data_IF_312740942396
#
_entry.id   IF_312740942396
#
_cell.length_a   1.000
_cell.length_b   1.000
_cell.length_c   1.000
_cell.angle_alpha   90.00
_cell.angle_beta   90.00
_cell.angle_gamma   90.00
#
_symmetry.space_group_name_H-M   'P 1'
#
loop_
_entity.id
_entity.type
_entity.pdbx_description
1 polymer ?
#
# COMPACT_ATOMS: atom_id res chain seq x y z
N UNK A 1 -32.98 -15.60 14.82
CA UNK A 1 -33.10 -14.60 14.02
C UNK A 1 -30.99 -14.67 13.05
N UNK A 2 -31.04 -15.76 11.64
CA UNK A 2 -29.94 -15.62 11.32
C UNK A 2 -29.87 -14.80 10.38
N UNK A 3 -28.84 -14.00 9.99
CA UNK A 3 -28.58 -13.37 8.68
C UNK A 3 -26.68 -12.74 9.60
N UNK A 4 -25.97 -13.04 8.57
CA UNK A 4 -25.79 -13.32 7.30
C UNK A 4 -24.08 -13.52 7.35
N UNK A 5 -23.23 -14.40 6.91
CA UNK A 5 -21.77 -14.34 6.58
C UNK A 5 -21.61 -13.62 5.54
N UNK A 6 -20.78 -12.59 6.30
CA UNK A 6 -19.92 -11.86 5.87
C UNK A 6 -18.47 -12.83 5.49
N UNK A 7 -18.22 -13.71 5.11
CA UNK A 7 -17.21 -14.02 4.26
C UNK A 7 -15.69 -13.92 4.92
N UNK A 8 -15.46 -14.80 5.86
CA UNK A 8 -13.79 -15.15 5.93
C UNK A 8 -13.50 -15.64 4.47
N UNK A 9 -12.49 -15.01 3.81
CA UNK A 9 -12.15 -14.99 2.32
C UNK A 9 -10.42 -15.62 2.81
N UNK A 10 -10.36 -16.83 2.62
CA UNK A 10 -9.57 -18.31 2.69
C UNK A 10 -8.13 -17.75 2.85
N UNK A 11 -7.32 -17.95 3.52
CA UNK A 11 -5.70 -17.56 4.47
C UNK A 11 -5.36 -18.24 2.92
N UNK A 12 -4.46 -17.70 1.85
CA UNK A 12 -3.35 -17.98 0.80
C UNK A 12 -2.58 -16.65 0.81
N UNK A 13 -1.15 -16.89 1.58
CA UNK A 13 0.04 -15.68 1.79
C UNK A 13 0.06 -14.65 0.24
N UNK A 14 -0.35 -15.45 -0.41
CA UNK A 14 -0.14 -15.21 -1.67
C UNK A 14 -1.17 -13.95 -2.23
N UNK A 15 -2.23 -13.38 -1.58
CA UNK A 15 -3.16 -12.41 -2.38
C UNK A 15 -2.30 -10.88 -2.56
N UNK A 16 -2.64 -10.63 -3.52
CA UNK A 16 -2.56 -8.97 -4.03
C UNK A 16 -2.63 -7.62 -2.91
N UNK A 17 -3.95 -8.53 -2.22
CA UNK A 17 -3.84 -7.86 -1.13
C UNK A 17 -3.11 -7.93 0.02
N UNK A 18 -2.43 -8.82 0.80
CA UNK A 18 -1.09 -9.16 1.60
C UNK A 18 -0.27 -8.51 1.13
N UNK A 19 -0.09 -8.19 -0.02
CA UNK A 19 1.37 -7.55 -1.05
C UNK A 19 1.11 -6.06 -0.59
N UNK A 20 -0.27 -5.62 -0.83
CA UNK A 20 -0.54 -4.05 -0.82
C UNK A 20 -0.59 -3.79 0.94
N UNK A 21 -0.75 -4.57 2.06
CA UNK A 21 -1.10 -4.26 3.29
C UNK A 21 0.60 -4.46 4.07
N UNK A 22 1.27 -4.41 3.18
CA UNK A 22 2.76 -4.59 3.45
C UNK A 22 3.14 -3.08 3.27
N UNK A 23 2.58 -2.20 3.03
CA UNK A 23 2.72 -0.78 2.23
C UNK A 23 2.18 0.19 3.76
N UNK A 24 2.58 1.04 4.10
CA UNK A 24 2.43 2.14 5.04
C UNK A 24 1.27 3.11 4.18
N UNK A 25 -0.15 3.31 3.92
CA UNK A 25 -0.86 4.42 3.57
C UNK A 25 -0.92 5.38 4.57
N UNK A 26 -1.32 6.61 3.79
CA UNK A 26 -1.95 7.86 4.34
C UNK A 26 -2.98 7.79 5.12
N UNK A 27 -3.95 6.93 4.72
CA UNK A 27 -5.41 6.21 5.07
C UNK A 27 -5.88 4.75 5.22
N UNK A 28 -6.54 5.04 5.98
CA UNK A 28 -7.38 3.30 5.79
C UNK A 28 -8.14 3.17 4.65
N UNK A 29 -7.85 2.04 4.28
CA UNK A 29 -7.99 1.87 2.59
C UNK A 29 -9.78 0.89 2.89
N UNK A 30 -10.96 0.91 2.84
CA UNK A 30 -12.24 0.34 2.51
C UNK A 30 -12.83 -0.14 1.81
N UNK A 31 -12.63 0.33 0.55
CA UNK A 31 -13.10 0.09 -0.98
C UNK A 31 -11.69 0.06 -2.00
N UNK A 32 -10.93 -0.60 -2.20
CA UNK A 32 -9.92 -0.70 -3.28
C UNK A 32 -10.09 -0.07 -4.15
N UNK A 33 -10.96 -0.48 -5.29
CA UNK A 33 -11.62 0.03 -6.43
C UNK A 33 -11.62 1.98 -6.28
N UNK A 34 -12.63 2.02 -5.21
CA UNK A 34 -12.44 3.20 -5.21
C UNK A 34 -11.47 4.40 -4.55
N UNK A 35 -10.60 3.99 -3.37
CA UNK A 35 -9.40 4.15 -2.74
C UNK A 35 -8.65 4.43 -3.86
N UNK A 36 -8.30 3.46 -4.30
CA UNK A 36 -6.87 3.84 -5.56
C UNK A 36 -7.30 4.39 -7.17
N UNK A 37 -8.71 5.38 -6.57
CA UNK A 37 -9.76 5.47 -8.15
C UNK A 37 -8.93 6.95 -8.58
N UNK A 38 -7.98 7.61 -7.54
CA UNK A 38 -7.64 8.97 -7.88
C UNK A 38 -5.65 8.42 -7.78
N UNK A 39 -5.77 7.52 -7.99
CA UNK A 39 -4.14 6.96 -8.05
C UNK A 39 -3.32 7.36 -7.04
N UNK A 40 -3.65 7.93 -6.10
CA UNK A 40 -3.08 8.80 -5.16
C UNK A 40 -2.00 7.63 -4.13
N UNK A 41 -3.26 6.80 -4.03
CA UNK A 41 -2.43 5.10 -3.00
C UNK A 41 -1.78 4.47 -3.71
N UNK A 42 -1.91 4.22 -5.17
CA UNK A 42 -1.11 4.04 -6.13
C UNK A 42 0.42 4.49 -5.87
N UNK A 43 0.67 6.07 -6.16
CA UNK A 43 1.81 6.61 -5.88
C UNK A 43 2.36 6.45 -4.60
N UNK A 44 1.62 6.30 -3.65
CA UNK A 44 2.39 6.02 -2.44
C UNK A 44 2.72 4.47 -2.27
N UNK A 45 2.37 3.50 -2.62
CA UNK A 45 3.13 2.60 -2.79
C UNK A 45 4.27 2.38 -3.48
N UNK A 46 4.35 3.28 -5.00
CA UNK A 46 5.70 3.23 -5.58
C UNK A 46 6.49 3.89 -4.65
N UNK A 47 6.06 5.18 -4.66
CA UNK A 47 7.08 6.05 -3.72
C UNK A 47 8.09 5.33 -2.34
N UNK A 48 7.12 4.64 -1.95
CA UNK A 48 8.22 3.23 -1.17
C UNK A 48 8.80 2.11 -1.77
N UNK A 49 8.25 2.18 -3.03
CA UNK A 49 9.21 0.96 -4.09
C UNK A 49 10.34 1.88 -4.61
N UNK A 50 10.09 2.78 -5.20
CA UNK A 50 10.97 3.59 -6.27
C UNK A 50 10.91 5.54 -5.74
N UNK A 51 10.91 5.87 -4.81
CA UNK A 51 10.96 7.13 -4.17
C UNK A 51 11.82 8.11 -5.02
N UNK A 52 12.92 8.11 -5.85
CA UNK A 52 13.25 8.72 -7.24
C UNK A 52 12.24 9.01 -7.91
N UNK A 53 11.51 8.58 -8.44
CA UNK A 53 10.76 8.19 -9.72
C UNK A 53 8.95 9.08 -9.52
N UNK A 54 8.77 8.62 -7.85
CA UNK A 54 7.31 9.14 -7.33
C UNK A 54 7.38 10.47 -6.73
N UNK A 55 7.26 11.56 -7.26
CA UNK A 55 6.53 13.15 -5.75
C UNK A 55 5.16 13.39 -5.82
N UNK A 56 5.19 12.69 -4.89
CA UNK A 56 3.56 12.42 -3.99
C UNK A 56 2.95 13.89 -4.29
N UNK A 57 3.70 15.19 -3.87
CA UNK A 57 3.09 16.45 -4.38
C UNK A 57 2.65 16.64 -5.63
N UNK A 58 2.62 16.05 -6.88
CA UNK A 58 1.96 15.58 -8.17
C UNK A 58 1.04 15.17 -8.37
N UNK A 59 0.43 14.61 -7.06
CA UNK A 59 -0.62 13.77 -6.76
C UNK A 59 -1.76 14.16 -5.67
N UNK A 60 -2.67 14.92 -6.45
CA UNK A 60 -3.68 15.82 -5.42
C UNK A 60 -5.32 14.40 -5.01
N UNK A 61 -5.02 14.32 -4.10
CA UNK A 61 -6.61 13.41 -3.62
C UNK A 61 -8.07 13.91 -4.64
N UNK A 62 -8.35 13.59 -5.05
CA UNK A 62 -9.53 14.38 -5.97
C UNK A 62 -10.86 13.29 -6.21
N UNK A 63 -12.18 13.88 -6.38
CA UNK A 63 -13.19 12.85 -6.90
C UNK A 63 -13.87 13.37 -7.89
N UNK A 64 -13.16 14.30 -8.54
CA UNK A 64 -13.80 14.52 -10.23
C UNK A 64 -12.81 13.81 -10.72
N UNK A 65 -13.99 13.05 -12.16
CA UNK A 65 -12.78 12.22 -12.93
C UNK A 65 -11.83 13.07 -13.98
N UNK A 66 -11.89 14.26 -14.74
CA UNK A 66 -10.97 14.96 -14.83
C UNK A 66 -9.70 14.96 -14.34
N UNK A 67 -9.77 15.23 -12.90
CA UNK A 67 -8.41 15.14 -12.14
C UNK A 67 -7.79 14.01 -11.85
N UNK A 68 -8.65 12.93 -11.61
CA UNK A 68 -8.22 11.73 -11.38
C UNK A 68 -7.73 11.39 -12.57
N UNK A 69 -8.15 11.25 -13.94
CA UNK A 69 -7.30 11.34 -15.31
C UNK A 69 -5.79 11.89 -15.51
N UNK A 70 -6.18 12.94 -15.39
CA UNK A 70 -4.82 13.58 -14.72
C UNK A 70 -3.59 13.04 -14.20
N UNK A 71 -4.24 12.91 -13.06
CA UNK A 71 -3.36 12.02 -11.73
C UNK A 71 -2.85 10.68 -12.78
N UNK A 72 -3.73 10.19 -13.08
CA UNK A 72 -3.42 8.66 -13.72
C UNK A 72 -2.33 8.77 -14.87
N UNK A 73 -2.98 9.51 -15.84
CA UNK A 73 -1.76 10.41 -17.22
C UNK A 73 -0.09 10.54 -17.01
N UNK A 74 -0.08 11.63 -15.72
CA UNK A 74 0.79 11.30 -15.03
C UNK A 74 1.80 10.50 -14.15
N UNK A 75 0.85 9.65 -13.47
CA UNK A 75 1.72 8.28 -12.68
C UNK A 75 1.67 7.48 -14.03
N UNK A 76 1.17 6.97 -14.98
CA UNK A 76 1.73 6.51 -16.23
C UNK A 76 2.88 6.84 -17.05
N UNK A 77 2.87 8.21 -17.67
CA UNK A 77 3.71 9.41 -18.08
C UNK A 77 5.35 8.65 -16.90
N UNK A 78 5.36 9.13 -15.93
CA UNK A 78 6.80 8.92 -15.03
C UNK A 78 7.10 7.85 -14.46
N UNK A 79 6.05 7.00 -14.08
CA UNK A 79 6.49 5.78 -13.02
C UNK A 79 6.16 4.38 -13.99
N UNK A 80 4.97 4.41 -14.75
CA UNK A 80 4.57 3.10 -15.17
C UNK A 80 5.25 2.64 -16.32
N UNK A 81 5.61 3.81 -17.16
CA UNK A 81 6.41 3.87 -18.52
C UNK A 81 7.69 3.37 -18.40
N UNK A 82 8.30 3.68 -17.41
CA UNK A 82 9.62 3.29 -16.84
C UNK A 82 9.89 1.92 -16.29
N UNK A 83 8.98 1.44 -15.48
CA UNK A 83 8.37 0.74 -14.89
C UNK A 83 7.84 -0.95 -16.21
N UNK A 84 7.97 -0.53 -17.29
CA UNK A 84 7.50 -1.23 -18.44
C UNK A 84 6.27 -1.58 -18.24
N UNK A 85 5.39 -1.10 -17.44
CA UNK A 85 4.02 -1.32 -17.33
C UNK A 85 3.00 0.08 -17.56
N UNK A 86 3.17 0.66 -18.71
CA UNK A 86 2.66 1.23 -19.05
C UNK A 86 0.55 0.88 -19.43
N UNK A 87 -0.20 1.93 -19.43
CA UNK A 87 -1.39 1.75 -19.20
C UNK A 87 -2.00 2.09 -20.37
N UNK A 88 -3.09 1.67 -20.94
CA UNK A 88 -4.22 2.66 -22.33
C UNK A 88 -4.65 3.62 -21.24
N UNK A 89 -5.31 4.83 -22.43
CA UNK A 89 -6.02 5.81 -21.91
C UNK A 89 -7.81 5.23 -21.44
N UNK A 90 -8.12 4.27 -22.43
CA UNK A 90 -9.09 3.01 -21.65
C UNK A 90 -8.87 2.79 -20.55
N UNK A 91 -7.81 2.09 -19.98
CA UNK A 91 -7.51 1.16 -18.79
C UNK A 91 -7.26 2.59 -17.88
N UNK A 92 -7.39 4.14 -17.69
CA UNK A 92 -6.85 4.56 -16.81
C UNK A 92 -8.12 5.31 -16.33
N UNK A 93 -9.01 5.63 -17.39
CA UNK A 93 -10.46 5.71 -17.44
C UNK A 93 -11.54 4.42 -16.69
N UNK A 94 -11.20 3.24 -16.80
CA UNK A 94 -11.64 2.53 -15.67
C UNK A 94 -10.96 2.56 -14.44
N UNK A 95 -9.90 2.65 -14.46
CA UNK A 95 -9.49 2.72 -12.88
C UNK A 95 -10.29 4.03 -12.30
N UNK A 96 -9.87 5.20 -13.34
CA UNK A 96 -10.40 6.33 -12.35
C UNK A 96 -12.04 6.35 -12.38
N UNK A 97 -13.06 5.63 -13.12
CA UNK A 97 -14.35 4.95 -12.73
C UNK A 97 -14.27 4.17 -11.87
N UNK A 98 -13.18 3.93 -10.82
CA UNK A 98 -13.16 2.65 -9.95
C UNK A 98 -13.80 1.15 -10.44
N UNK A 99 -13.49 0.84 -11.60
CA UNK A 99 -14.58 -0.14 -12.11
C UNK A 99 -13.96 -1.41 -11.00
N UNK A 100 -14.77 -2.47 -11.13
CA UNK A 100 -13.94 -3.49 -10.28
C UNK A 100 -13.03 -4.51 -10.89
N UNK A 101 -12.05 -5.01 -10.56
CA UNK A 101 -10.98 -6.03 -11.20
C UNK A 101 -9.98 -5.03 -11.69
N UNK A 102 -10.35 -3.70 -11.65
CA UNK A 102 -9.26 -2.75 -13.25
C UNK A 102 -7.82 -2.54 -12.28
N UNK A 103 -8.41 -2.50 -10.79
CA UNK A 103 -7.08 -2.27 -9.92
C UNK A 103 -6.19 -3.43 -9.75
N UNK A 104 -6.85 -4.40 -9.37
CA UNK A 104 -6.20 -5.83 -9.18
C UNK A 104 -5.25 -6.22 -10.24
N UNK A 105 -5.48 -6.02 -11.29
CA UNK A 105 -4.91 -6.29 -12.45
C UNK A 105 -3.27 -5.97 -13.20
N UNK A 106 -3.95 -3.91 -12.26
CA UNK A 106 -2.95 -3.67 -12.08
C UNK A 106 -1.90 -3.82 -11.15
N UNK A 107 -2.46 -3.72 -10.08
CA UNK A 107 -1.35 -4.60 -9.03
C UNK A 107 -0.56 -5.55 -9.18
N UNK A 108 -1.67 -6.49 -9.68
CA UNK A 108 -0.84 -7.67 -9.76
C UNK A 108 0.67 -7.43 -11.35
N UNK A 109 -0.02 -6.75 -12.11
CA UNK A 109 1.08 -6.87 -12.71
C UNK A 109 2.62 -5.40 -12.58
N UNK A 110 2.01 -4.52 -11.13
CA UNK A 110 3.09 -3.72 -10.54
C UNK A 110 3.72 -4.64 -9.93
N UNK A 111 3.30 -5.85 -8.76
CA UNK A 111 3.84 -6.82 -7.96
C UNK A 111 4.78 -7.42 -9.02
N UNK A 112 4.39 -7.87 -10.33
CA UNK A 112 5.01 -9.09 -11.24
C UNK A 112 6.91 -8.21 -11.09
N UNK A 113 6.30 -7.05 -12.10
CA UNK A 113 7.72 -6.13 -12.64
C UNK A 113 8.20 -5.46 -11.65
N UNK A 114 7.51 -5.08 -10.02
CA UNK A 114 8.64 -5.16 -9.40
C UNK A 114 9.49 -6.24 -8.53
N UNK A 115 8.48 -7.43 -8.69
CA UNK A 115 9.63 -8.41 -8.22
C UNK A 115 10.82 -9.13 -9.34
N UNK A 116 10.44 -8.79 -10.44
CA UNK A 116 11.38 -9.12 -11.83
C UNK A 116 12.55 -8.29 -12.04
N UNK A 117 12.03 -6.63 -11.62
CA UNK A 117 13.04 -6.01 -11.42
C UNK A 117 14.47 -5.82 -11.08
N UNK A 118 15.54 -6.38 -11.02
CA UNK A 118 17.13 -6.52 -10.21
C UNK A 118 17.25 -5.25 -9.27
N UNK A 119 16.76 -4.08 -9.94
CA UNK A 119 17.12 -2.56 -9.49
C UNK A 119 16.54 -3.01 -8.06
N UNK A 120 15.43 -3.30 -7.60
CA UNK A 120 14.61 -3.56 -7.30
C UNK A 120 14.17 -4.45 -6.14
N UNK A 121 14.99 -5.64 -6.64
CA UNK A 121 15.60 -6.75 -5.58
C UNK A 121 16.65 -6.24 -4.93
N UNK A 122 17.38 -5.78 -4.88
CA UNK A 122 18.23 -5.05 -4.03
C UNK A 122 17.67 -4.39 -2.68
N UNK A 123 16.61 -3.88 -2.65
CA UNK A 123 15.85 -2.98 -1.45
C UNK A 123 14.87 -4.28 -0.94
N UNK A 124 14.66 -5.17 -1.32
CA UNK A 124 13.88 -6.48 -0.88
C UNK A 124 14.63 -7.52 -0.10
N UNK A 125 15.87 -7.05 0.33
CA UNK A 125 16.85 -7.59 1.69
C UNK A 125 15.89 -7.15 2.31
N UNK A 126 15.29 -5.59 2.70
CA UNK A 126 14.76 -5.17 3.93
C UNK A 126 13.59 -5.99 4.23
N UNK A 127 13.62 -6.98 4.90
CA UNK A 127 12.35 -7.53 5.89
C UNK A 127 12.57 -6.87 7.02
N UNK A 128 11.48 -5.59 6.93
CA UNK A 128 11.31 -4.80 8.48
C UNK A 128 10.01 -5.34 8.88
N UNK A 129 9.63 -6.04 9.14
CA UNK A 129 8.20 -6.11 10.16
C UNK A 129 8.76 -7.90 10.32
N UNK A 130 9.98 -8.01 10.65
CA UNK A 130 10.12 -9.89 11.36
C UNK A 130 11.00 -9.31 12.81
N UNK A 131 10.83 -8.44 13.34
CA UNK A 131 10.99 -8.25 15.21
C UNK A 131 11.07 -7.39 16.19
N UNK A 132 10.28 -7.12 15.56
CA UNK A 132 9.51 -5.83 16.93
C UNK A 132 8.12 -6.05 17.52
N UNK A 133 7.29 -7.39 17.11
CA UNK A 133 6.63 -7.71 18.17
C UNK A 133 6.17 -9.06 18.85
N UNK A 134 8.28 -8.98 19.08
CA UNK A 134 8.32 -10.27 19.94
C UNK A 134 9.05 -10.12 21.28
N UNK A 135 9.27 -8.82 22.11
CA UNK A 135 9.94 -8.41 22.84
C UNK A 135 9.59 -6.95 23.43
N UNK A 136 8.09 -6.80 23.53
CA UNK A 136 7.58 -5.56 24.25
C UNK A 136 6.38 -6.24 25.23
N UNK A 137 6.84 -7.83 25.79
CA UNK A 137 5.77 -8.53 26.54
C UNK A 137 6.47 -9.50 27.64
N UNK A 138 7.56 -9.22 28.05
CA UNK A 138 8.78 -9.63 28.59
C UNK A 138 9.47 -8.32 29.16
N UNK A 139 8.90 -7.78 30.23
CA UNK A 139 9.88 -6.62 31.06
C UNK A 139 8.90 -5.93 32.04
N UNK A 140 7.77 -5.79 32.05
CA UNK A 140 7.03 -5.26 33.18
C UNK A 140 6.71 -5.40 34.09
N UNK A 141 7.96 -6.73 34.86
CA UNK A 141 7.57 -6.71 35.99
C UNK A 141 8.72 -6.16 36.84
N UNK A 142 8.37 -4.89 37.37
CA UNK A 142 9.13 -4.03 38.04
C UNK A 142 8.24 -3.83 39.60
N UNK A 143 7.56 -4.55 40.46
CA UNK A 143 7.25 -4.19 41.34
C UNK A 143 7.22 -2.62 41.70
N UNK A 144 6.23 -2.49 41.84
CA UNK A 144 5.69 -0.85 43.01
C UNK A 144 5.88 -1.88 44.63
N UNK A 145 7.35 -2.06 44.99
CA UNK A 145 7.28 -2.28 46.49
C UNK A 145 7.99 -0.61 47.36
N UNK A 146 6.73 -0.96 47.81
CA UNK A 146 6.88 -0.32 49.21
C UNK A 146 8.12 0.69 49.93
N UNK A 147 8.27 1.50 50.97
CA UNK A 147 8.81 1.74 51.98
C UNK A 147 10.30 2.42 51.84
N UNK A 148 9.86 3.91 52.62
CA UNK A 148 10.57 4.18 53.35
C UNK A 148 11.97 4.36 53.66
N UNK A 149 12.14 5.57 53.82
CA UNK A 149 13.38 5.78 55.38
C UNK A 149 14.67 6.84 54.64
N UNK A 150 15.01 8.63 55.56
CA UNK A 150 15.70 8.80 56.39
C UNK A 150 17.34 9.41 55.01
N UNK A 151 17.39 10.62 54.96
CA UNK A 151 18.54 11.55 54.97
C UNK A 151 18.65 12.40 56.11
N UNK A 152 19.53 12.78 56.50
CA UNK A 152 20.44 13.14 57.66
C UNK A 152 19.90 15.00 57.91
#
# INVERSE_FOLDING_TARGET
>A
MASEQSEEMPRGMDSVYDWVDQFSFSRAMKNTARDFSDAVLLAEILAQLVPAWVQLHNYSSAHRLQQKMSNWETLNRKVLTRLKCGISHKHQEDLANAVPGAIELLLIQVKRVTANSPFLQAKHSWNGYSAIDSQLRETNAVSYSDGSSSYW
#
